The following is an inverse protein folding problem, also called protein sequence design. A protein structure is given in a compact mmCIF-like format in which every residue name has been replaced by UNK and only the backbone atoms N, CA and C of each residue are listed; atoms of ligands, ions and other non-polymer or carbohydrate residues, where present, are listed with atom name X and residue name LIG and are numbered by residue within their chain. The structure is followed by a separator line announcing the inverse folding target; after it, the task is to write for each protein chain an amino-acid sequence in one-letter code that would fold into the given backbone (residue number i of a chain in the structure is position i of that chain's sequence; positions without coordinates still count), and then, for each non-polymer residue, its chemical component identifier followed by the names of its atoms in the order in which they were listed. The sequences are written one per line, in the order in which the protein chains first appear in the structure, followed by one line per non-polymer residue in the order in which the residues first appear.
data_IF_476564403122
#
_entry.id   IF_476564403122
#
_cell.length_a   1.000
_cell.length_b   1.000
_cell.length_c   1.000
_cell.angle_alpha   90.00
_cell.angle_beta   90.00
_cell.angle_gamma   90.00
#
_symmetry.space_group_name_H-M   'P 1'
#
loop_
_entity.id
_entity.type
_entity.pdbx_description
1 polymer ?
#
# COMPACT_ATOMS: atom_id res chain seq x y z
N UNK A 1 -12.75 -11.99 24.79
CA UNK A 1 -11.41 -11.15 24.66
C UNK A 1 -10.83 -11.87 23.19
N UNK A 2 -10.47 -13.02 23.02
CA UNK A 2 -9.89 -13.27 21.89
C UNK A 2 -10.61 -12.44 20.64
N UNK A 3 -11.82 -12.63 20.31
CA UNK A 3 -12.46 -11.64 19.18
C UNK A 3 -12.28 -10.06 19.21
N UNK A 4 -12.59 -9.73 20.54
CA UNK A 4 -11.74 -7.99 20.74
C UNK A 4 -9.93 -7.78 20.39
N UNK A 5 -9.91 -8.67 20.64
CA UNK A 5 -8.35 -8.82 20.62
C UNK A 5 -7.83 -8.71 18.81
N UNK A 6 -8.41 -9.89 18.28
CA UNK A 6 -8.54 -9.96 16.97
C UNK A 6 -8.41 -9.02 15.90
N UNK A 7 -10.11 -8.48 16.55
CA UNK A 7 -10.81 -7.12 15.96
C UNK A 7 -9.30 -5.75 15.95
N UNK A 8 -9.23 -5.35 17.10
CA UNK A 8 -7.91 -4.57 17.09
C UNK A 8 -6.89 -4.96 16.51
N UNK A 9 -6.22 -6.01 16.43
CA UNK A 9 -5.26 -6.33 15.55
C UNK A 9 -5.59 -5.92 14.12
N UNK A 10 -6.64 -6.48 13.90
CA UNK A 10 -7.31 -5.85 11.79
C UNK A 10 -6.95 -4.73 11.62
N UNK A 11 -7.86 -3.96 12.99
CA UNK A 11 -7.58 -2.79 12.61
C UNK A 11 -6.44 -1.87 12.57
N UNK A 12 -5.58 -2.01 13.55
CA UNK A 12 -4.30 -1.76 13.42
C UNK A 12 -3.66 -2.08 11.81
N UNK A 13 -3.05 -3.22 11.65
CA UNK A 13 -3.18 -3.86 10.08
C UNK A 13 -3.68 -3.39 9.36
N UNK A 14 -4.92 -3.05 9.22
CA UNK A 14 -5.58 -1.94 8.39
C UNK A 14 -5.36 -0.60 7.96
N UNK A 15 -5.02 -0.56 9.02
CA UNK A 15 -4.52 0.97 8.99
C UNK A 15 -3.16 1.19 8.59
N UNK A 16 -2.40 0.31 8.47
CA UNK A 16 -0.60 -0.27 8.61
C UNK A 16 -0.64 0.05 6.62
N UNK A 17 -1.58 -1.08 6.50
CA UNK A 17 -1.71 -1.30 5.10
C UNK A 17 -2.89 -0.49 4.26
N UNK A 18 -3.47 0.63 4.35
CA UNK A 18 -4.59 1.51 4.16
C UNK A 18 -3.71 2.58 2.64
N UNK A 19 -2.43 2.88 3.70
CA UNK A 19 -1.04 3.76 3.41
C UNK A 19 -0.84 3.24 1.87
N UNK A 20 -0.12 1.84 1.95
CA UNK A 20 -0.07 0.94 0.85
C UNK A 20 -1.14 0.87 -0.62
N UNK A 21 -2.26 0.74 0.62
CA UNK A 21 -3.44 0.54 -0.93
C UNK A 21 -3.63 2.33 -1.18
N UNK A 22 -3.76 3.23 -0.47
CA UNK A 22 -3.69 4.60 -1.44
C UNK A 22 -1.73 4.70 -2.35
N UNK A 23 -1.16 4.02 -2.08
CA UNK A 23 -0.24 4.24 -3.34
C UNK A 23 -0.85 3.29 -4.26
N UNK A 24 -1.28 2.03 -3.97
CA UNK A 24 -1.00 0.86 -5.42
C UNK A 24 -2.54 1.64 -5.93
N UNK A 25 -3.31 2.34 -5.34
CA UNK A 25 -4.46 3.74 -5.94
C UNK A 25 -3.97 4.41 -6.66
N UNK A 26 -2.52 4.86 -6.68
CA UNK A 26 -2.28 5.89 -7.65
C UNK A 26 -1.91 4.87 -8.74
N UNK A 27 -0.96 4.45 -8.25
CA UNK A 27 -0.17 3.44 -10.05
C UNK A 27 -1.40 2.47 -10.70
N UNK A 28 -2.07 2.04 -10.29
CA UNK A 28 -3.21 0.61 -11.06
C UNK A 28 -4.78 1.69 -11.17
N UNK A 29 -5.30 2.65 -10.58
CA UNK A 29 -6.88 2.91 -10.72
C UNK A 29 -6.23 4.58 -11.24
N UNK A 30 -5.28 4.96 -11.05
CA UNK A 30 -5.36 6.47 -11.76
C UNK A 30 -4.25 6.01 -12.80
N UNK A 31 -3.05 5.54 -12.76
CA UNK A 31 -2.39 5.47 -13.96
C UNK A 31 -2.73 4.52 -14.97
N UNK A 32 -3.34 3.30 -14.70
CA UNK A 32 -3.32 2.20 -15.19
C UNK A 32 -2.54 1.14 -15.72
N UNK A 33 -1.42 1.85 -14.55
CA UNK A 33 -0.18 0.84 -14.70
C UNK A 33 0.17 -0.37 -13.77
N UNK A 34 0.28 -1.53 -13.85
CA UNK A 34 0.24 -2.64 -12.93
C UNK A 34 2.07 -2.92 -12.27
N UNK A 35 1.83 -2.16 -11.41
CA UNK A 35 3.08 -1.89 -10.74
C UNK A 35 3.45 -2.97 -9.88
N UNK A 36 4.29 -4.20 -10.16
CA UNK A 36 4.68 -4.94 -9.21
C UNK A 36 6.04 -4.60 -8.33
N UNK A 37 6.21 -3.71 -8.51
CA UNK A 37 7.95 -3.26 -7.60
C UNK A 37 7.30 -2.89 -6.10
N UNK A 38 6.26 -2.44 -6.06
CA UNK A 38 5.40 -2.39 -4.84
C UNK A 38 5.75 -3.08 -3.79
N UNK A 39 5.87 -5.00 -3.95
CA UNK A 39 6.37 -5.73 -3.30
C UNK A 39 7.83 -5.49 -2.79
N UNK A 40 8.87 -4.92 -3.57
CA UNK A 40 10.06 -4.75 -3.23
C UNK A 40 10.43 -3.42 -2.25
N UNK A 41 9.57 -2.26 -2.82
CA UNK A 41 9.72 -0.93 -2.29
C UNK A 41 9.21 -1.18 -0.60
N UNK A 42 7.94 -1.86 -0.48
CA UNK A 42 7.74 -2.44 0.98
C UNK A 42 8.71 -2.75 1.74
N UNK A 43 9.42 -3.95 1.79
CA UNK A 43 10.28 -4.19 2.67
C UNK A 43 11.88 -3.31 2.26
N UNK A 44 11.82 -2.30 1.28
CA UNK A 44 12.75 -1.27 1.49
C UNK A 44 12.84 -0.06 2.25
N UNK A 45 11.33 -0.13 2.32
CA UNK A 45 10.89 1.19 3.01
C UNK A 45 11.06 0.37 4.82
N UNK A 46 10.72 -0.21 5.00
CA UNK A 46 11.14 -0.93 6.25
C UNK A 46 12.49 -1.34 6.53
N UNK A 47 13.46 -1.67 5.98
CA UNK A 47 15.04 -1.76 5.99
C UNK A 47 15.40 0.08 6.16
N UNK A 48 15.17 0.83 5.08
CA UNK A 48 15.87 2.24 5.44
C UNK A 48 15.31 2.81 7.09
N UNK A 49 14.16 2.54 6.89
CA UNK A 49 13.64 2.59 8.47
C UNK A 49 14.31 2.14 10.00
N UNK A 50 14.50 0.78 9.97
CA UNK A 50 15.50 -0.24 10.96
C UNK A 50 16.91 0.88 10.76
N UNK A 51 17.26 1.32 9.30
CA UNK A 51 18.71 1.29 9.80
C UNK A 51 19.11 2.77 10.19
N UNK A 52 17.68 3.27 9.69
CA UNK A 52 18.08 5.04 10.76
C UNK A 52 17.87 4.78 11.80
N UNK A 53 16.84 4.20 12.92
CA UNK A 53 16.42 4.10 13.62
C UNK A 53 18.16 3.81 14.49
N UNK A 54 18.71 2.10 14.00
CA UNK A 54 19.15 1.87 14.57
C UNK A 54 20.43 2.57 14.71
N UNK A 55 20.88 2.62 13.45
CA UNK A 55 22.12 3.17 13.32
C UNK A 55 22.70 4.87 13.33
N UNK A 56 21.80 5.42 12.88
CA UNK A 56 22.07 6.91 13.09
C UNK A 56 21.10 7.35 14.16
N UNK A 57 20.30 6.59 15.08
CA UNK A 57 19.50 6.89 16.10
C UNK A 57 18.57 8.46 15.61
N UNK A 58 17.91 8.33 14.79
CA UNK A 58 16.78 9.36 14.11
C UNK A 58 15.62 9.11 14.75
N UNK A 59 14.99 10.45 15.10
CA UNK A 59 13.54 10.23 15.11
C UNK A 59 12.73 9.48 14.31
N UNK A 60 12.09 8.54 15.05
CA UNK A 60 11.03 7.92 13.95
C UNK A 60 10.41 7.94 12.88
N UNK A 61 9.57 9.93 12.85
CA UNK A 61 9.43 10.62 12.05
C UNK A 61 9.78 10.41 10.87
N UNK A 62 11.45 11.32 11.01
CA UNK A 62 12.72 11.01 10.80
C UNK A 62 12.58 10.04 9.45
N UNK A 63 12.63 8.69 10.26
CA UNK A 63 12.56 7.48 9.82
C UNK A 63 11.78 6.88 8.19
N UNK A 64 10.37 7.61 8.51
CA UNK A 64 9.34 7.74 7.60
C UNK A 64 9.53 8.31 6.62
N UNK A 65 9.84 9.57 6.63
CA UNK A 65 10.45 10.50 5.96
C UNK A 65 11.13 10.17 4.51
N UNK A 66 12.52 9.15 5.10
CA UNK A 66 13.41 8.91 4.89
C UNK A 66 13.49 7.88 3.89
N UNK A 67 12.47 6.94 4.38
CA UNK A 67 11.74 5.36 3.83
C UNK A 67 10.92 5.92 2.02
N UNK A 68 10.40 7.29 2.41
CA UNK A 68 9.24 7.71 1.76
C UNK A 68 9.91 8.12 -0.14
N UNK A 69 11.32 9.16 0.62
CA UNK A 69 12.16 9.49 -0.62
C UNK A 69 12.87 8.23 -1.37
N UNK A 70 13.05 7.02 0.07
CA UNK A 70 14.43 5.59 -0.94
C UNK A 70 12.61 5.01 -2.03
N UNK A 71 11.84 4.97 -1.48
CA UNK A 71 10.61 4.36 -2.43
C UNK A 71 10.30 5.21 -3.52
N UNK A 72 9.94 6.76 -3.68
CA UNK A 72 10.05 7.51 -4.22
C UNK A 72 10.96 7.41 -5.95
N UNK A 73 12.87 7.24 -4.83
CA UNK A 73 13.64 7.04 -5.91
C UNK A 73 13.13 5.80 -6.56
N UNK A 74 13.05 4.46 -5.93
CA UNK A 74 12.75 3.30 -6.65
C UNK A 74 11.59 3.52 -7.73
N UNK A 75 10.56 3.77 -7.49
CA UNK A 75 9.64 4.20 -8.13
C UNK A 75 9.53 5.22 -9.50
N UNK A 76 10.52 5.79 -9.34
CA UNK A 76 11.34 6.83 -10.56
C UNK A 76 11.95 6.36 -11.46
N UNK A 77 13.05 5.43 -10.88
CA UNK A 77 13.51 4.05 -11.41
C UNK A 77 12.73 3.46 -12.42
N UNK A 78 11.40 2.64 -11.29
CA UNK A 78 10.51 2.12 -12.25
C UNK A 78 9.73 2.91 -13.61
N UNK A 79 9.51 4.17 -13.73
CA UNK A 79 9.19 5.27 -14.23
C UNK A 79 9.89 5.40 -15.72
N UNK A 80 11.03 5.65 -15.14
CA UNK A 80 12.33 5.77 -16.66
C UNK A 80 12.60 4.01 -16.96
N UNK A 81 12.39 3.53 -16.59
CA UNK A 81 12.63 2.17 -17.36
C UNK A 81 11.55 1.97 -18.41
N UNK A 82 10.39 2.19 -17.72
CA UNK A 82 9.21 2.48 -19.07
C UNK A 82 9.00 3.63 -19.82
N UNK A 83 8.91 4.70 -19.22
CA UNK A 83 8.97 5.86 -20.40
C UNK A 83 10.36 5.42 -21.46
N UNK A 84 11.66 6.14 -20.54
CA UNK A 84 12.61 6.45 -21.17
C UNK A 84 13.43 5.32 -22.01
N UNK A 85 13.39 3.81 -21.16
CA UNK A 85 13.81 2.50 -22.17
C UNK A 85 12.69 2.01 -23.29
N UNK A 86 11.34 2.13 -23.02
CA UNK A 86 9.92 2.13 -23.47
C UNK A 86 9.89 0.58 -22.84
N UNK A 87 10.44 0.14 -22.14
CA UNK A 87 9.76 -1.26 -21.26
C UNK A 87 8.37 -1.55 -21.33
N UNK A 88 8.10 -2.63 -21.15
CA UNK A 88 6.91 -2.89 -20.67
C UNK A 88 6.35 -2.56 -19.35
N UNK A 89 5.34 -2.38 -19.06
CA UNK A 89 5.33 -1.60 -17.52
C UNK A 89 5.37 -2.82 -16.46
N UNK A 90 4.56 -3.80 -16.90
CA UNK A 90 5.22 -5.39 -16.03
C UNK A 90 6.36 -5.53 -15.61
N UNK A 91 7.33 -5.58 -16.64
CA UNK A 91 8.72 -6.19 -16.93
C UNK A 91 8.93 -5.30 -15.95
N UNK A 92 9.09 -3.74 -16.36
CA UNK A 92 10.32 -2.85 -15.20
C UNK A 92 9.79 -2.76 -13.99
N UNK A 93 8.12 -3.49 -13.35
CA UNK A 93 8.46 -3.04 -12.43
C UNK A 93 9.12 -4.50 -11.53
N UNK A 94 8.80 -5.74 -12.58
CA UNK A 94 9.68 -6.98 -12.14
C UNK A 94 11.15 -6.41 -11.91
N UNK A 95 11.69 -5.78 -13.09
CA UNK A 95 13.49 -5.71 -12.88
C UNK A 95 13.47 -4.88 -11.91
N UNK A 96 12.74 -3.84 -11.33
CA UNK A 96 12.97 -3.25 -10.02
C UNK A 96 12.44 -4.15 -8.89
N UNK A 97 12.05 -5.27 -8.75
CA UNK A 97 11.01 -5.40 -7.89
C UNK A 97 12.36 -6.45 -7.72
N UNK A 98 12.87 -6.91 -8.68
CA UNK A 98 14.29 -7.91 -8.22
C UNK A 98 15.45 -7.15 -7.93
N UNK A 99 15.84 -6.19 -8.31
CA UNK A 99 17.01 -5.62 -7.90
C UNK A 99 17.15 -4.37 -6.59
N UNK A 100 15.68 -4.31 -6.15
CA UNK A 100 15.39 -4.10 -4.92
C UNK A 100 15.30 -5.17 -3.81
N UNK A 101 15.75 -6.93 -4.06
CA UNK A 101 15.98 -7.55 -3.26
C UNK A 101 16.90 -7.77 -2.72
N UNK A 102 18.10 -7.21 -3.55
CA UNK A 102 19.28 -7.27 -3.61
C UNK A 102 19.86 -6.32 -2.51
N UNK A 103 19.09 -4.40 -3.35
CA UNK A 103 19.24 -3.72 -2.12
C UNK A 103 18.59 -3.98 -0.54
N UNK A 104 17.94 -4.23 -0.56
CA UNK A 104 17.34 -4.51 0.85
C UNK A 104 18.16 -5.24 1.45
N UNK A 105 18.62 -6.64 0.92
CA UNK A 105 19.56 -7.37 1.66
C UNK A 105 21.05 -6.81 1.88
N UNK A 106 21.56 -6.09 0.83
CA UNK A 106 22.51 -4.53 1.10
C UNK A 106 22.59 -4.22 2.77
N UNK A 107 21.34 -3.55 2.55
CA UNK A 107 21.26 -2.58 3.65
C UNK A 107 21.13 -3.47 5.04
N UNK A 108 20.81 -4.37 4.68
CA UNK A 108 20.43 -5.28 6.04
C UNK A 108 21.98 -5.53 6.66
N UNK A 109 22.86 -5.70 6.55
CA UNK A 109 24.25 -5.95 6.44
C UNK A 109 25.16 -4.67 7.53
N UNK A 110 24.39 -3.73 7.20
CA UNK A 110 24.00 -2.50 8.45
C UNK A 110 23.41 -2.60 9.50
N UNK A 111 23.09 -3.46 9.72
CA UNK A 111 21.91 -4.03 10.77
C UNK A 111 22.73 -5.11 11.66
N UNK A 112 24.07 -5.85 11.37
CA UNK A 112 24.37 -6.56 11.90
C UNK A 112 25.91 -6.17 12.69
N UNK A 113 26.50 -6.96 13.42
CA UNK A 113 27.77 -6.74 13.96
C UNK A 113 28.61 -7.78 12.80
N UNK A 114 29.41 -7.12 12.14
CA UNK A 114 30.31 -7.87 11.27
C UNK A 114 29.72 -8.14 10.20
N UNK A 115 29.01 -7.01 9.82
CA UNK A 115 28.08 -7.16 8.15
C UNK A 115 27.82 -8.21 7.38
N UNK A 116 26.98 -9.15 8.42
CA UNK A 116 26.74 -10.36 7.85
C UNK A 116 25.22 -9.99 7.25
N UNK A 117 24.61 -10.64 6.27
CA UNK A 117 23.64 -10.35 5.66
C UNK A 117 22.39 -10.99 6.29
N UNK A 118 21.14 -10.59 7.13
CA UNK A 118 19.98 -10.88 7.93
C UNK A 118 18.72 -10.78 7.00
N UNK A 119 17.79 -11.91 7.20
CA UNK A 119 16.68 -11.70 6.76
C UNK A 119 15.14 -11.19 7.62
N UNK A 120 15.98 -11.23 9.11
CA UNK A 120 15.07 -10.71 9.82
C UNK A 120 16.19 -10.00 11.09
N UNK A 121 15.18 -8.67 11.31
CA UNK A 121 15.81 -8.45 12.42
C UNK A 121 14.88 -8.04 13.31
N UNK A 122 15.31 -8.02 14.71
CA UNK A 122 14.24 -7.42 15.78
C UNK A 122 14.75 -6.56 16.69
N UNK A 123 13.38 -5.52 16.83
CA UNK A 123 14.20 -4.14 17.55
C UNK A 123 14.07 -4.53 18.80
N UNK A 124 13.41 -5.81 19.76
CA UNK A 124 13.59 -6.14 20.82
C UNK A 124 15.00 -6.34 21.20
N UNK A 125 15.37 -5.63 22.21
CA UNK A 125 17.15 -5.66 22.78
C UNK A 125 17.73 -4.97 22.58
N UNK A 126 17.78 -3.70 21.77
CA UNK A 126 18.29 -2.91 20.64
C UNK A 126 18.14 -1.25 20.82
N UNK A 127 16.79 -1.44 22.11
CA UNK A 127 16.46 -0.03 22.26
C UNK A 127 15.78 1.02 21.71
N UNK A 128 15.40 0.46 20.39
CA UNK A 128 14.59 1.52 19.66
C UNK A 128 13.59 1.67 19.66
N UNK A 129 13.52 3.21 19.72
CA UNK A 129 12.38 4.01 19.85
C UNK A 129 11.61 3.60 18.44
N UNK A 130 10.11 3.64 18.82
CA UNK A 130 9.46 3.15 17.91
C UNK A 130 7.79 4.58 17.82
N UNK A 131 7.31 4.66 16.79
CA UNK A 131 6.39 5.82 16.93
C UNK A 131 5.33 5.14 17.88
N UNK A 132 5.22 4.32 18.17
CA UNK A 132 3.95 3.52 19.07
C UNK A 132 4.77 3.37 20.46
N UNK A 133 5.59 3.53 21.43
CA UNK A 133 6.39 3.19 22.30
C UNK A 133 6.10 4.68 22.87
N UNK A 134 4.74 4.52 23.89
CA UNK A 134 4.24 5.58 24.65
C UNK A 134 4.75 5.43 25.80
N UNK A 135 4.99 4.31 26.29
CA UNK A 135 5.12 4.00 27.74
C UNK A 135 3.87 3.47 28.41
N UNK A 136 2.96 3.12 27.53
CA UNK A 136 1.23 2.64 27.93
C UNK A 136 1.47 1.06 27.77
N UNK A 137 0.46 0.48 28.47
CA UNK A 137 0.54 -0.90 28.59
C UNK A 137 -0.47 -1.85 28.24
N UNK A 138 -0.99 -2.50 27.62
CA UNK A 138 -2.44 -3.36 27.20
C UNK A 138 -3.19 -2.59 26.77
N UNK A 139 -4.67 -2.46 26.87
CA UNK A 139 -5.65 -1.93 26.23
C UNK A 139 -5.34 -0.43 25.67
N UNK A 140 -5.07 0.22 26.69
CA UNK A 140 -4.58 1.81 26.19
C UNK A 140 -3.35 2.15 25.36
N UNK A 141 -2.66 1.02 25.15
CA UNK A 141 -1.48 1.30 23.90
C UNK A 141 -1.99 1.01 22.94
N UNK A 142 -3.11 -0.38 22.60
CA UNK A 142 -3.27 -0.67 21.66
C UNK A 142 -4.49 0.46 21.04
N UNK A 143 -5.02 1.14 22.24
CA UNK A 143 -5.94 2.24 21.67
C UNK A 143 -5.04 3.69 21.01
N UNK A 144 -4.17 3.89 22.08
CA UNK A 144 -3.23 4.63 21.50
C UNK A 144 -2.36 4.45 19.63
N UNK A 145 -1.76 3.38 19.37
CA UNK A 145 -1.34 2.89 18.78
C UNK A 145 -2.88 2.74 17.25
N UNK A 146 -4.21 2.53 17.39
CA UNK A 146 -4.97 2.52 16.47
C UNK A 146 -4.93 4.66 16.28
N UNK A 147 -4.78 5.13 17.54
CA UNK A 147 -5.19 6.69 17.41
C UNK A 147 -3.93 7.01 15.93
N UNK A 148 -2.54 6.62 16.46
CA UNK A 148 -1.52 7.22 15.89
C UNK A 148 -1.67 6.69 14.05
N UNK A 149 -2.11 5.51 13.97
CA UNK A 149 -2.30 4.72 12.81
C UNK A 149 -3.47 5.32 11.72
N UNK A 150 -4.93 6.16 12.60
CA UNK A 150 -5.35 5.91 12.23
C UNK A 150 -5.28 8.06 12.03
N UNK A 151 -4.31 8.43 12.27
CA UNK A 151 -4.12 9.79 12.23
C UNK A 151 -2.94 9.87 10.90
N UNK A 152 -2.08 9.17 10.98
CA UNK A 152 -1.48 8.97 9.75
C UNK A 152 -2.22 8.36 8.39
N UNK A 153 -3.04 7.58 8.22
CA UNK A 153 -4.35 7.36 7.40
C UNK A 153 -4.90 8.50 6.58
N UNK A 154 -5.31 9.62 7.79
CA UNK A 154 -6.06 10.66 7.11
C UNK A 154 -5.05 11.70 6.89
N UNK A 155 -3.74 11.88 7.20
CA UNK A 155 -2.61 12.56 6.65
C UNK A 155 -2.15 12.31 5.53
N UNK A 156 -1.84 11.44 5.18
CA UNK A 156 -1.78 10.84 3.77
C UNK A 156 -2.43 10.20 2.99
N UNK A 157 -3.78 10.14 3.13
CA UNK A 157 -5.23 10.41 2.29
C UNK A 157 -5.42 12.23 2.05
N UNK A 158 -5.16 13.03 3.18
CA UNK A 158 -5.32 14.14 2.67
C UNK A 158 -4.22 15.12 1.57
N UNK A 159 -2.67 14.49 2.02
CA UNK A 159 -1.74 15.07 1.02
C UNK A 159 -2.31 14.39 0.02
N UNK A 160 -2.25 13.28 -0.50
CA UNK A 160 -2.77 12.39 -2.15
C UNK A 160 -4.21 13.05 -2.61
N UNK A 161 -5.63 13.88 -1.72
CA UNK A 161 -6.32 14.46 -1.95
C UNK A 161 -6.37 15.63 -2.73
N UNK A 162 -5.23 16.47 -1.82
CA UNK A 162 -4.72 17.86 -2.16
C UNK A 162 -4.29 17.75 -3.62
N UNK A 163 -3.06 16.89 -3.51
CA UNK A 163 -1.91 16.61 -4.75
C UNK A 163 -3.38 16.38 -6.15
N UNK A 164 -4.30 15.54 -6.18
CA UNK A 164 -4.92 14.91 -7.08
C UNK A 164 -6.03 16.21 -7.16
N UNK A 165 -5.93 17.26 -6.23
CA UNK A 165 -6.50 18.57 -6.77
C UNK A 165 -5.77 19.84 -7.49
N UNK A 166 -4.55 19.28 -7.31
CA UNK A 166 -3.55 20.16 -8.16
C UNK A 166 -3.92 20.27 -10.03
N UNK A 167 -3.16 21.32 -10.52
CA UNK A 167 -2.93 20.96 -12.11
C UNK A 167 -2.38 19.63 -12.44
N UNK A 168 -0.94 19.31 -11.60
CA UNK A 168 -0.29 18.20 -11.53
C UNK A 168 -1.22 16.85 -11.46
N UNK A 169 -1.81 16.97 -10.04
CA UNK A 169 -3.08 15.67 -10.41
C UNK A 169 -4.07 15.70 -11.68
N UNK A 170 -4.55 16.34 -12.07
CA UNK A 170 -5.41 16.26 -13.40
C UNK A 170 -4.55 16.03 -14.62
N UNK A 171 -3.37 16.39 -14.63
CA UNK A 171 -2.27 16.11 -15.84
C UNK A 171 -2.28 14.21 -15.35
N UNK A 172 -1.63 13.91 -14.32
CA UNK A 172 -1.53 12.60 -13.77
C UNK A 172 -3.08 11.88 -14.38
N UNK A 173 -4.08 11.78 -13.86
CA UNK A 173 -5.46 11.19 -14.65
C UNK A 173 -5.16 11.44 -15.52
N UNK A 174 -5.28 12.52 -16.43
CA UNK A 174 -5.03 12.39 -17.95
C UNK A 174 -4.32 11.61 -18.65
N UNK A 175 -2.85 11.41 -17.78
CA UNK A 175 -1.81 10.87 -18.61
C UNK A 175 -2.33 9.33 -18.81
N UNK A 176 -3.07 8.77 -17.63
CA UNK A 176 -3.34 7.56 -16.81
C UNK A 176 -4.33 6.99 -17.99
N UNK A 177 -5.78 7.89 -18.28
CA UNK A 177 -6.76 7.55 -18.88
C UNK A 177 -6.97 7.85 -20.56
N UNK A 178 -6.18 8.81 -20.89
CA UNK A 178 -5.86 8.91 -22.15
C UNK A 178 -4.44 10.23 -22.74
N UNK A 179 -3.62 9.83 -22.72
CA UNK A 179 -2.36 10.18 -23.09
C UNK A 179 -2.00 10.93 -24.47
N UNK A 180 -2.70 10.81 -24.68
CA UNK A 180 -2.80 11.92 -26.37
C UNK A 180 -3.57 13.08 -25.62
N UNK A 181 -4.07 12.74 -24.60
CA UNK A 181 -4.77 14.65 -24.47
C UNK A 181 -3.67 15.61 -23.40
N UNK A 182 -3.00 14.65 -23.06
CA UNK A 182 -1.62 15.52 -22.25
C UNK A 182 -0.75 15.87 -23.32
N UNK A 183 -0.22 15.11 -24.41
CA UNK A 183 0.48 15.48 -25.53
C UNK A 183 -0.32 16.33 -26.35
N UNK A 184 -1.78 16.74 -26.44
CA UNK A 184 -1.98 18.02 -27.47
C UNK A 184 -2.52 18.82 -26.59
N UNK A 185 -1.98 18.67 -25.27
CA UNK A 185 -1.35 20.09 -24.34
C UNK A 185 -0.14 20.73 -23.98
N UNK A 186 0.68 20.13 -24.68
CA UNK A 186 1.89 20.00 -25.08
C UNK A 186 2.78 20.11 -24.11
N UNK A 187 2.61 18.79 -23.31
CA UNK A 187 3.32 18.44 -22.13
C UNK A 187 3.31 17.12 -22.03
N UNK A 188 4.40 16.57 -21.83
CA UNK A 188 5.30 15.05 -21.94
C UNK A 188 4.49 14.12 -20.83
N UNK A 189 3.48 13.25 -21.23
CA UNK A 189 2.66 12.25 -20.42
C UNK A 189 3.65 11.39 -19.99
N UNK A 190 4.90 10.79 -20.10
CA UNK A 190 5.95 10.18 -19.63
C UNK A 190 6.73 10.91 -18.37
N UNK A 191 6.65 12.16 -18.18
CA UNK A 191 7.08 12.37 -16.99
C UNK A 191 6.09 12.20 -15.88
N UNK A 192 4.42 12.74 -16.03
CA UNK A 192 3.12 12.45 -15.16
C UNK A 192 4.06 10.95 -15.06
N UNK A 193 3.56 10.15 -15.78
CA UNK A 193 3.88 8.87 -15.29
C UNK A 193 4.92 8.17 -14.47
N UNK A 194 5.95 9.20 -14.71
CA UNK A 194 7.47 8.91 -13.82
C UNK A 194 6.79 9.92 -12.08
N UNK A 195 6.27 10.77 -12.04
CA UNK A 195 5.79 11.06 -11.04
C UNK A 195 5.07 9.99 -9.86
N UNK A 196 3.42 9.59 -10.91
CA UNK A 196 3.04 8.78 -10.39
C UNK A 196 3.58 7.64 -9.26
N UNK A 197 4.38 6.89 -10.51
CA UNK A 197 5.35 5.64 -9.80
C UNK A 197 6.04 6.08 -8.75
N UNK A 198 6.62 7.21 -8.72
CA UNK A 198 7.44 7.66 -7.78
C UNK A 198 6.59 7.76 -6.09
N UNK A 199 5.48 8.32 -6.35
CA UNK A 199 4.37 8.51 -5.13
C UNK A 199 4.01 7.43 -4.58
N UNK A 200 3.62 6.55 -5.76
CA UNK A 200 2.65 5.03 -5.78
C UNK A 200 4.07 4.46 -4.33
N UNK A 201 4.86 3.92 -5.08
CA UNK A 201 6.29 3.54 -4.59
C UNK A 201 6.85 4.28 -3.19
N UNK A 202 6.48 5.60 -3.07
CA UNK A 202 6.77 6.39 -2.05
C UNK A 202 6.17 5.92 -0.71
N UNK A 203 4.65 6.00 -1.34
CA UNK A 203 3.56 5.37 -0.22
C UNK A 203 3.80 4.14 0.41
N UNK A 204 4.02 3.11 -0.39
CA UNK A 204 4.67 1.75 -0.57
C UNK A 204 5.93 1.64 0.34
N UNK A 205 6.57 2.62 1.13
CA UNK A 205 7.69 2.83 1.12
C UNK A 205 7.19 2.80 2.85
N UNK A 206 6.28 3.86 2.93
CA UNK A 206 6.08 4.36 4.24
C UNK A 206 5.03 3.51 5.07
N UNK A 207 4.79 2.69 3.83
CA UNK A 207 3.30 1.40 4.62
C UNK A 207 4.45 0.43 5.20
N UNK A 208 5.53 0.16 4.59
CA UNK A 208 6.60 -0.93 5.21
C UNK A 208 7.41 0.00 6.51
N UNK A 209 7.70 1.28 6.41
CA UNK A 209 8.45 1.85 7.59
C UNK A 209 7.43 1.88 8.94
N UNK A 210 5.92 2.02 8.57
CA UNK A 210 5.21 2.04 9.80
C UNK A 210 4.77 0.80 10.24
N UNK A 211 4.61 -0.60 9.46
CA UNK A 211 4.39 -1.48 9.64
C UNK A 211 5.72 -2.12 10.51
N UNK A 212 7.14 -1.94 10.11
CA UNK A 212 8.18 -2.47 10.84
C UNK A 212 8.39 -1.67 12.26
N UNK A 213 8.10 -0.85 12.72
CA UNK A 213 7.65 0.06 13.88
C UNK A 213 6.53 -0.75 14.19
N UNK A 214 5.62 -0.89 13.72
CA UNK A 214 4.19 -1.58 14.55
C UNK A 214 4.57 -2.76 14.77
N UNK A 215 5.09 -3.65 14.13
CA UNK A 215 5.78 -4.96 14.33
C UNK A 215 6.85 -5.02 15.47
N UNK A 216 7.91 -4.09 15.63
CA UNK A 216 8.90 -4.07 16.11
C UNK A 216 9.79 -5.44 15.74
N UNK A 217 9.41 -5.35 13.87
CA UNK A 217 10.83 -6.39 13.45
C UNK A 217 10.74 -5.98 12.03
N UNK A 218 12.08 -6.10 11.65
CA UNK A 218 12.10 -6.02 10.14
C UNK A 218 11.97 -7.49 9.60
N UNK A 219 11.71 -7.91 8.22
CA UNK A 219 11.31 -8.81 7.75
C UNK A 219 11.86 -8.91 6.20
N UNK A 220 12.85 -9.29 5.22
CA UNK A 220 13.22 -8.86 3.74
C UNK A 220 11.75 -9.85 3.19
N UNK A 221 11.43 -10.65 3.66
CA UNK A 221 10.49 -11.18 2.73
C UNK A 221 8.91 -10.93 3.25
N UNK A 222 8.64 -9.73 3.82
CA UNK A 222 7.20 -9.10 4.08
C UNK A 222 6.31 -8.38 3.24
N UNK A 223 7.31 -8.32 1.93
CA UNK A 223 7.36 -7.47 0.39
C UNK A 223 6.13 -8.08 -0.08
N UNK A 224 6.21 -9.57 -0.01
CA UNK A 224 5.73 -10.69 -0.95
C UNK A 224 4.05 -10.86 -0.76
N UNK A 225 3.32 -10.81 -1.67
CA UNK A 225 2.47 -10.72 -2.37
C UNK A 225 1.51 -9.48 -1.66
N UNK A 226 1.84 -8.40 -0.95
CA UNK A 226 1.54 -6.70 -0.79
C UNK A 226 0.32 -5.92 -1.66
N UNK A 227 1.35 -6.55 -3.08
CA UNK A 227 0.64 -5.87 -4.17
C UNK A 227 -0.48 -6.41 -4.44
N UNK A 228 -0.90 -7.99 -4.08
CA UNK A 228 -2.13 -8.49 -4.23
C UNK A 228 -3.12 -7.71 -3.43
N UNK A 229 -2.95 -7.71 -2.00
CA UNK A 229 -3.40 -7.28 -0.51
C UNK A 229 -3.66 -5.62 -1.05
N UNK A 230 -3.12 -5.34 -1.00
CA UNK A 230 -3.36 -3.45 -1.98
C UNK A 230 -4.07 -3.33 -2.99
N UNK A 231 -4.11 -4.36 -3.91
CA UNK A 231 -4.88 -4.82 -5.13
C UNK A 231 -6.25 -4.87 -4.59
N UNK A 232 -6.67 -6.05 -3.97
CA UNK A 232 -8.22 -6.64 -3.36
C UNK A 232 -8.51 -5.10 -2.63
N UNK A 233 -7.61 -4.38 -1.73
CA UNK A 233 -8.03 -3.29 -0.89
C UNK A 233 -8.58 -2.44 -1.94
N UNK A 234 -7.81 -2.05 -3.15
CA UNK A 234 -8.66 -0.97 -4.17
C UNK A 234 -9.74 -1.91 -4.51
N UNK A 235 -10.11 -2.44 -4.51
CA UNK A 235 -11.00 -3.31 -5.40
C UNK A 235 -12.35 -3.09 -4.67
N UNK A 236 -12.28 -3.71 -3.75
CA UNK A 236 -13.14 -3.51 -1.96
C UNK A 236 -13.83 -2.44 -1.90
N UNK A 237 -12.66 -1.42 -1.87
CA UNK A 237 -13.24 0.00 -1.54
C UNK A 237 -13.95 0.18 -2.44
N UNK A 238 -13.14 0.15 -3.58
CA UNK A 238 -14.05 1.13 -5.25
C UNK A 238 -15.55 0.74 -5.36
N UNK A 239 -15.91 -1.19 -5.00
CA UNK A 239 -16.82 -1.90 -5.51
C UNK A 239 -17.85 -1.17 -4.86
N UNK A 240 -17.44 -1.10 -3.25
CA UNK A 240 -18.35 -1.31 -1.92
C UNK A 240 -18.74 0.58 -1.98
N UNK A 241 -18.26 1.44 -2.20
CA UNK A 241 -19.15 2.70 -2.39
C UNK A 241 -18.35 3.26 -3.97
N UNK A 242 -19.06 2.72 -5.12
CA UNK A 242 -19.58 2.95 -6.25
C UNK A 242 -20.65 3.56 -6.32
N UNK A 243 -21.31 3.31 -5.67
CA UNK A 243 -23.09 3.75 -5.67
C UNK A 243 -22.72 5.08 -5.00
N UNK A 244 -22.14 5.32 -3.78
CA UNK A 244 -22.45 6.84 -3.07
C UNK A 244 -21.26 7.95 -3.05
N UNK A 245 -21.83 8.66 -4.20
CA UNK A 245 -21.57 9.81 -4.87
C UNK A 245 -20.36 10.80 -4.18
N UNK A 246 -21.35 10.92 -2.54
CA UNK A 246 -20.50 11.59 -1.33
C UNK A 246 -19.25 10.98 -0.69
N UNK A 247 -18.68 9.97 -1.65
CA UNK A 247 -17.41 8.89 -0.92
C UNK A 247 -16.03 9.26 -1.49
N UNK A 248 -15.07 9.68 -1.57
CA UNK A 248 -14.03 10.57 -2.11
C UNK A 248 -13.53 8.31 -2.46
N UNK A 249 -13.00 8.57 -3.42
CA UNK A 249 -12.34 7.04 -3.97
C UNK A 249 -10.98 6.87 -2.81
N UNK A 250 -10.41 7.89 -2.62
CA UNK A 250 -9.25 7.46 -1.69
C UNK A 250 -9.94 7.42 0.00
N UNK A 251 -10.96 7.29 0.35
CA UNK A 251 -11.60 7.24 1.20
C UNK A 251 -12.00 5.50 1.28
N UNK A 252 -12.73 5.25 0.26
CA UNK A 252 -13.45 4.65 -0.63
C UNK A 252 -12.25 3.01 -0.19
N UNK A 253 -11.30 3.47 -0.83
CA UNK A 253 -10.06 2.63 -0.63
C UNK A 253 -9.05 1.99 0.52
N UNK A 254 -9.00 3.49 1.57
CA UNK A 254 -9.07 3.30 2.68
C UNK A 254 -9.55 2.15 3.60
N UNK A 255 -10.74 2.63 3.56
CA UNK A 255 -11.89 1.85 4.59
C UNK A 255 -11.98 0.18 3.78
N UNK A 256 -11.41 -0.03 2.40
CA UNK A 256 -11.45 -1.29 1.56
C UNK A 256 -9.83 -2.16 2.62
N UNK A 257 -9.01 -1.31 2.52
CA UNK A 257 -7.89 -1.85 3.36
C UNK A 257 -8.14 -2.12 4.84
N UNK A 258 -8.70 -1.71 5.54
CA UNK A 258 -9.19 -1.98 6.76
C UNK A 258 -10.36 -3.26 6.62
N UNK A 259 -11.26 -3.39 5.58
CA UNK A 259 -12.20 -4.56 5.03
C UNK A 259 -11.21 -5.76 5.10
N UNK A 260 -10.04 -5.47 4.11
CA UNK A 260 -9.76 -6.92 3.93
C UNK A 260 -8.64 -7.22 4.89
N UNK A 261 -7.78 -6.64 5.45
CA UNK A 261 -7.17 -6.71 6.72
C UNK A 261 -7.64 -7.21 8.17
N UNK A 262 -9.16 -7.05 8.29
CA UNK A 262 -9.85 -7.98 9.09
C UNK A 262 -10.50 -8.86 8.36
N UNK A 263 -11.08 -9.22 7.18
CA UNK A 263 -10.93 -10.37 6.95
C UNK A 263 -9.56 -11.47 7.10
N UNK A 264 -8.44 -11.05 7.06
CA UNK A 264 -7.15 -11.46 7.16
C UNK A 264 -7.08 -12.17 8.39
N UNK A 265 -7.42 -11.27 9.50
CA UNK A 265 -6.92 -11.56 10.91
C UNK A 265 -7.64 -12.56 11.24
N UNK A 266 -9.52 -12.54 10.83
CA UNK A 266 -10.00 -13.81 10.98
C UNK A 266 -10.22 -14.91 10.72
N UNK A 267 -9.24 -14.75 9.55
CA UNK A 267 -9.06 -15.92 8.48
C UNK A 267 -7.49 -16.81 9.53
N UNK A 268 -6.94 -16.06 9.65
CA UNK A 268 -5.56 -16.11 10.81
C UNK A 268 -6.09 -17.30 12.32
N UNK A 269 -7.48 -17.01 12.84
CA UNK A 269 -7.92 -18.38 13.48
C UNK A 269 -8.18 -19.40 13.04
N UNK A 270 -8.80 -19.27 11.79
CA UNK A 270 -8.53 -20.85 11.34
C UNK A 270 -7.77 -21.09 11.23
N UNK A 271 -7.03 -20.96 10.91
CA UNK A 271 -5.07 -21.70 10.79
C UNK A 271 -4.09 -20.95 11.71
N UNK A 272 -4.09 -21.88 12.89
CA UNK A 272 -2.93 -20.81 13.75
C UNK A 272 -1.76 -21.47 13.64
N UNK A 273 -1.28 -21.92 12.76
CA UNK A 273 -0.37 -22.64 12.49
C UNK A 273 0.73 -21.72 10.91
N UNK A 274 0.03 -20.95 10.34
CA UNK A 274 -0.02 -19.93 9.50
C UNK A 274 0.43 -20.29 8.39
N UNK A 275 0.57 -21.78 7.90
CA UNK A 275 1.19 -22.39 7.21
C UNK A 275 -0.03 -22.18 5.66
N UNK A 276 -1.24 -21.99 5.59
CA UNK A 276 -1.96 -21.84 4.88
C UNK A 276 -2.58 -20.52 4.39
N UNK A 277 -1.64 -19.48 5.25
CA UNK A 277 -2.31 -18.13 5.18
C UNK A 277 -1.76 -17.50 4.02
N UNK A 278 -0.78 -17.71 3.12
CA UNK A 278 -0.69 -17.40 1.52
C UNK A 278 -1.78 -18.05 0.79
N UNK A 279 -2.06 -19.02 0.83
CA UNK A 279 -3.50 -19.90 -0.02
C UNK A 279 -4.73 -19.29 0.37
N UNK A 280 -4.67 -19.32 1.46
CA UNK A 280 -5.91 -18.47 2.19
C UNK A 280 -6.12 -16.95 1.86
N UNK A 281 -5.04 -16.57 1.57
CA UNK A 281 -5.18 -15.14 1.17
C UNK A 281 -5.39 -14.98 -0.42
N UNK A 282 -4.49 -15.39 -1.04
CA UNK A 282 -5.00 -15.88 -2.45
C UNK A 282 -6.13 -16.40 -2.75
N UNK A 283 -6.91 -17.05 -2.04
CA UNK A 283 -8.67 -17.28 -2.26
C UNK A 283 -9.78 -16.64 -1.99
N UNK A 284 -9.31 -15.51 -0.67
CA UNK A 284 -9.48 -14.42 -0.70
C UNK A 284 -10.05 -13.49 -1.45
N UNK A 285 -8.80 -13.25 -2.26
CA UNK A 285 -8.65 -12.66 -3.32
C UNK A 285 -9.21 -12.98 -4.67
N UNK A 286 -9.25 -13.82 -4.79
CA UNK A 286 -9.62 -14.60 -5.68
C UNK A 286 -11.22 -14.22 -5.45
N UNK A 287 -12.17 -14.97 -4.75
CA UNK A 287 -13.59 -14.46 -3.99
C UNK A 287 -14.21 -13.25 -4.36
N UNK A 288 -13.12 -12.25 -3.75
CA UNK A 288 -13.34 -10.82 -4.10
C UNK A 288 -13.30 -10.04 -5.85
N UNK A 289 -12.38 -10.96 -6.29
CA UNK A 289 -12.26 -10.87 -7.80
C UNK A 289 -14.02 -11.21 -7.97
N UNK A 290 -14.26 -12.55 -7.93
CA UNK A 290 -15.33 -13.09 -8.65
C UNK A 290 -16.83 -12.58 -8.11
N UNK A 291 -16.59 -12.00 -6.80
CA UNK A 291 -18.10 -11.57 -6.23
C UNK A 291 -17.88 -10.31 -7.12
N UNK A 292 -17.10 -9.18 -7.16
CA UNK A 292 -17.23 -7.91 -7.68
C UNK A 292 -17.47 -7.97 -9.34
N UNK A 293 -17.22 -8.82 -9.85
CA UNK A 293 -17.71 -9.51 -11.59
C UNK A 293 -19.11 -9.63 -10.95
N UNK A 294 -19.28 -10.64 -10.13
CA UNK A 294 -20.55 -10.91 -10.06
C UNK A 294 -21.82 -9.58 -9.80
N UNK A 295 -21.56 -9.18 -8.80
CA UNK A 295 -22.16 -7.94 -8.65
C UNK A 295 -22.52 -6.98 -9.09
N UNK A 296 -21.21 -6.58 -10.15
CA UNK A 296 -21.30 -5.61 -11.04
C UNK A 296 -22.54 -6.07 -12.57
N UNK A 297 -22.66 -7.59 -12.66
CA UNK A 297 -23.50 -8.06 -13.68
C UNK A 297 -24.84 -8.10 -13.16
N UNK A 298 -24.79 -8.20 -11.73
CA UNK A 298 -26.40 -8.27 -11.41
C UNK A 298 -27.23 -6.62 -10.85
N UNK A 299 -26.50 -5.85 -10.65
CA UNK A 299 -26.58 -4.58 -10.91
C UNK A 299 -26.41 -4.04 -12.61
N UNK A 300 -26.21 -4.57 -13.20
CA UNK A 300 -26.26 -4.17 -14.47
C UNK A 300 -27.63 -4.65 -15.05
N UNK A 301 -27.84 -6.07 -14.73
CA UNK A 301 -29.11 -6.13 -14.93
C UNK A 301 -30.53 -5.85 -14.28
N UNK A 302 -29.85 -5.16 -13.14
CA UNK A 302 -31.24 -4.17 -12.35
C UNK A 302 -31.98 -2.87 -12.88
N UNK A 303 -30.21 -2.16 -13.19
CA UNK A 303 -30.69 -0.96 -14.15
C UNK A 303 -31.24 -0.99 -15.42
N UNK A 304 -31.07 -2.31 -15.96
CA UNK A 304 -31.82 -3.06 -17.19
C UNK A 304 -33.54 -2.69 -17.25
N UNK A 305 -33.27 -3.53 -16.10
CA UNK A 305 -35.42 -4.01 -16.05
C UNK A 305 -36.17 -2.81 -15.89
N UNK A 306 -34.90 -1.81 -14.50
CA UNK A 306 -35.74 -0.17 -13.83
C UNK A 306 -36.10 0.63 -15.78
N UNK A 307 -35.04 0.43 -16.20
CA UNK A 307 -35.06 1.00 -17.48
C UNK A 307 -36.36 0.58 -18.51
N UNK A 308 -36.19 -0.49 -18.49
CA UNK A 308 -37.52 -1.36 -19.76
C UNK A 308 -38.84 -0.73 -18.88
N UNK A 309 -38.92 -0.88 -17.64
CA UNK A 309 -40.17 -0.89 -16.68
C UNK A 309 -40.58 0.89 -16.14
N UNK A 310 -39.68 1.77 -16.88
CA UNK A 310 -40.09 3.03 -16.69
C UNK A 310 -40.62 3.49 -17.90
N UNK A 311 -40.54 2.77 -19.45
CA UNK A 311 -40.29 3.02 -20.81
C UNK A 311 -42.19 2.64 -21.10
N UNK A 312 -42.87 1.50 -20.27
CA UNK A 312 -43.73 0.49 -20.29
C UNK A 312 -44.59 1.56 -19.41
N UNK A 313 -44.46 2.42 -18.62
CA UNK A 313 -45.78 3.70 -18.24
C UNK A 313 -45.49 5.14 -18.46
#
# INVERSE_FOLDING_TARGET
MLFLNTTLDGLQMGFCFAVLALGVYISYSILDFPDLSVDGTFPLGGVVCTVVLFRLNLPPVLAVLLSFAAGALAGTVTGLLHVKLKITPLLSAIIVMTALLSVTLALTQLLTPGGYTTTIFSYRGHGMRSLFDLGLSGMAEKGATIGILFGMVLLFKLLIDLFLGTRMGYMLRAAGSNSRVVVSLGRDAGNYKILGLALANGFSAVSGAVYTQYTMSYDNTSGSGKVVLALASVIIGMSLFARLRFVRNTTAVAVGAVIYSLCLNYLVLVDTNGIYLKLLNAVLFALILVGNRQLSRLLGRLKAKRAEGGARA
#
